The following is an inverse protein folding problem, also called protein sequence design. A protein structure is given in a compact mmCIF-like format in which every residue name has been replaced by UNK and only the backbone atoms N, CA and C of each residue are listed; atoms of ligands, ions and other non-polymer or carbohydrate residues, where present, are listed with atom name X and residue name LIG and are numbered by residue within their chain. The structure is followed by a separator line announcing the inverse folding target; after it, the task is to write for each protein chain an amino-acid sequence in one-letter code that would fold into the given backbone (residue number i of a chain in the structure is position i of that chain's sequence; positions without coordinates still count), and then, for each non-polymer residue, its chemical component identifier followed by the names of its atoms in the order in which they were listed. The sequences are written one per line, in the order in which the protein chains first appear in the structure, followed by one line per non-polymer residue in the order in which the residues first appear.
data_IF_456183337302
#
_entry.id   IF_456183337302
#
_cell.length_a   1.000
_cell.length_b   1.000
_cell.length_c   1.000
_cell.angle_alpha   90.00
_cell.angle_beta   90.00
_cell.angle_gamma   90.00
#
_symmetry.space_group_name_H-M   'P 1'
#
loop_
_entity.id
_entity.type
_entity.pdbx_description
1 polymer ?
#
# COMPACT_ATOMS: atom_id res chain seq x y z
N UNK A 1 -13.74 2.28 3.05
CA UNK A 1 -12.81 2.90 2.39
C UNK A 1 -13.16 4.26 1.79
N UNK A 2 -12.23 4.93 1.68
CA UNK A 2 -12.34 6.18 1.27
C UNK A 2 -13.10 6.44 -0.39
N UNK A 3 -13.78 7.13 -0.33
CA UNK A 3 -14.64 7.32 -1.19
C UNK A 3 -14.09 7.83 -3.04
N UNK A 4 -13.55 9.15 -2.33
CA UNK A 4 -12.24 9.34 -3.85
C UNK A 4 -11.22 8.10 -4.29
N UNK A 5 -11.37 7.30 -3.23
CA UNK A 5 -9.88 6.43 -3.39
C UNK A 5 -10.54 5.02 -4.10
N UNK A 6 -11.70 4.50 -4.18
CA UNK A 6 -13.06 3.77 -4.69
C UNK A 6 -12.98 4.43 -6.46
N UNK A 7 -13.49 5.57 -6.37
CA UNK A 7 -13.49 6.21 -7.57
C UNK A 7 -11.74 6.03 -8.33
N UNK A 8 -10.63 6.58 -8.51
CA UNK A 8 -10.03 6.69 -8.69
C UNK A 8 -9.49 5.75 -9.26
N UNK A 9 -9.58 4.31 -8.37
CA UNK A 9 -9.21 2.78 -8.87
C UNK A 9 -10.40 2.38 -9.69
N UNK A 10 -12.26 2.68 -9.90
CA UNK A 10 -12.73 2.13 -11.01
C UNK A 10 -12.45 3.02 -12.34
N UNK A 11 -11.68 4.47 -11.98
CA UNK A 11 -11.88 5.11 -13.47
C UNK A 11 -10.23 5.06 -13.87
N UNK A 12 -9.04 3.80 -13.38
CA UNK A 12 -8.03 3.27 -13.93
C UNK A 12 -8.00 1.61 -14.26
N UNK A 13 -9.53 1.23 -14.80
CA UNK A 13 -9.96 0.21 -15.16
C UNK A 13 -8.66 -1.14 -15.73
N UNK A 14 -7.72 -0.52 -16.01
CA UNK A 14 -6.09 -1.24 -16.45
C UNK A 14 -5.49 -1.37 -15.74
N UNK A 15 -5.75 -0.96 -14.49
CA UNK A 15 -4.86 -1.92 -13.18
C UNK A 15 -5.98 -1.58 -11.36
N UNK A 16 -6.55 -2.80 -11.40
CA UNK A 16 -7.21 -3.20 -10.56
C UNK A 16 -6.09 -3.87 -9.57
N UNK A 17 -5.70 -3.19 -8.45
CA UNK A 17 -4.75 -3.90 -7.78
C UNK A 17 -4.88 -5.32 -7.17
N UNK A 18 -4.17 -6.10 -6.68
CA UNK A 18 -5.02 -6.82 -5.46
C UNK A 18 -4.98 -6.45 -4.53
N UNK A 19 -5.81 -6.50 -3.58
CA UNK A 19 -6.59 -6.24 -2.43
C UNK A 19 -6.21 -7.16 -1.30
N UNK A 20 -5.33 -6.35 -0.26
CA UNK A 20 -5.12 -7.13 1.05
C UNK A 20 -5.96 -6.99 2.08
N UNK A 21 -6.37 -7.42 3.02
CA UNK A 21 -6.99 -7.15 4.02
C UNK A 21 -5.95 -6.64 5.09
N UNK A 22 -5.99 -5.73 6.21
CA UNK A 22 -5.34 -5.55 7.07
C UNK A 22 -4.20 -6.56 7.94
N UNK A 23 -5.55 -7.68 8.62
CA UNK A 23 -5.17 -8.81 8.73
C UNK A 23 -4.08 -9.77 7.64
N UNK A 24 -4.28 -9.71 6.74
CA UNK A 24 -3.31 -10.02 5.67
C UNK A 24 -2.13 -10.16 5.77
N UNK A 25 -1.95 -7.84 5.40
CA UNK A 25 -0.97 -7.24 5.85
C UNK A 25 -0.49 -7.42 6.71
N UNK A 26 -1.11 -7.63 7.94
CA UNK A 26 -0.19 -7.69 9.35
C UNK A 26 0.53 -9.10 9.59
N UNK A 27 -0.17 -10.14 9.14
CA UNK A 27 0.35 -11.23 8.61
C UNK A 27 1.85 -11.84 8.01
N UNK A 28 1.67 -11.05 6.90
CA UNK A 28 2.22 -10.90 6.09
C UNK A 28 4.51 -10.22 6.25
N UNK A 29 4.08 -9.02 7.33
CA UNK A 29 4.87 -8.11 7.74
C UNK A 29 5.43 -8.64 9.44
N UNK A 30 4.79 -10.36 9.53
CA UNK A 30 5.45 -10.77 10.97
C UNK A 30 4.97 -9.78 12.03
N UNK A 31 3.56 -9.10 12.13
CA UNK A 31 3.38 -8.40 12.79
C UNK A 31 3.94 -7.17 13.37
N UNK A 32 4.88 -6.59 12.56
CA UNK A 32 5.23 -4.92 12.01
C UNK A 32 6.92 -5.89 12.53
N UNK A 33 7.38 -6.98 13.09
CA UNK A 33 8.55 -6.66 13.49
C UNK A 33 9.99 -6.75 12.65
N UNK A 34 9.93 -6.58 11.24
CA UNK A 34 10.86 -6.12 10.15
C UNK A 34 10.60 -4.37 9.59
N UNK A 35 10.68 -3.11 10.28
CA UNK A 35 10.89 -2.14 10.06
C UNK A 35 12.44 -1.97 9.54
N UNK A 36 11.60 -1.62 8.12
CA UNK A 36 12.88 -0.89 6.92
C UNK A 36 13.27 0.93 6.98
N UNK A 37 12.16 0.94 7.43
CA UNK A 37 12.04 3.02 7.71
C UNK A 37 10.92 3.36 7.87
N UNK A 38 11.20 5.08 8.10
CA UNK A 38 10.29 5.90 8.46
C UNK A 38 10.25 7.17 7.93
N UNK A 39 9.27 7.83 7.32
CA UNK A 39 9.32 9.44 7.11
C UNK A 39 8.06 10.18 7.42
N UNK A 40 8.24 11.20 6.66
CA UNK A 40 6.78 11.59 6.83
C UNK A 40 5.37 11.29 6.59
N UNK A 41 5.79 10.59 5.41
CA UNK A 41 4.70 9.63 4.72
C UNK A 41 3.98 8.61 5.32
N UNK A 42 4.59 7.80 6.24
CA UNK A 42 4.51 6.21 6.44
C UNK A 42 5.64 5.59 6.85
N UNK A 43 5.34 4.52 7.17
CA UNK A 43 6.00 3.36 7.78
C UNK A 43 6.53 2.28 6.22
N UNK A 44 7.95 2.18 6.42
CA UNK A 44 8.47 0.89 5.50
C UNK A 44 8.75 -0.83 6.33
N UNK A 45 7.85 -1.76 5.83
CA UNK A 45 8.30 -2.79 6.28
C UNK A 45 8.45 -4.05 5.52
N UNK A 46 9.37 -4.75 6.05
CA UNK A 46 9.67 -5.84 4.86
C UNK A 46 8.65 -6.86 5.47
N UNK A 47 8.16 -7.63 4.41
CA UNK A 47 7.22 -8.62 4.56
C UNK A 47 7.71 -10.08 3.74
N UNK A 48 6.96 -10.92 3.87
CA UNK A 48 7.07 -12.39 2.97
C UNK A 48 5.60 -13.20 2.37
N UNK A 49 5.33 -12.76 0.88
CA UNK A 49 4.11 -13.62 1.05
C UNK A 49 3.86 -15.24 1.09
N UNK A 50 2.84 -15.63 1.09
CA UNK A 50 2.59 -17.15 1.16
C UNK A 50 3.67 -17.75 -0.11
N UNK A 51 3.56 -17.19 -0.95
CA UNK A 51 4.52 -17.70 -2.51
C UNK A 51 5.96 -17.52 -2.12
N UNK A 52 6.23 -17.40 -0.88
CA UNK A 52 7.89 -16.95 -0.43
C UNK A 52 8.09 -16.10 -1.21
N UNK A 53 7.34 -14.98 -1.57
CA UNK A 53 8.30 -13.70 -2.42
C UNK A 53 8.51 -12.47 -1.22
N UNK A 54 9.39 -12.40 -1.03
CA UNK A 54 9.73 -11.29 -0.73
C UNK A 54 9.44 -10.03 -0.86
N UNK A 55 8.59 -9.09 0.18
CA UNK A 55 7.66 -8.26 -0.85
C UNK A 55 8.18 -6.64 0.33
N UNK A 56 8.16 -5.12 0.19
CA UNK A 56 8.30 -4.17 1.20
C UNK A 56 6.66 -3.67 0.95
N UNK A 57 6.43 -3.74 2.60
CA UNK A 57 4.94 -2.96 2.72
C UNK A 57 5.11 -0.92 2.98
N UNK A 58 4.19 -0.26 1.97
CA UNK A 58 4.78 1.02 2.61
C UNK A 58 3.29 1.40 3.29
N UNK A 59 3.19 1.59 4.61
CA UNK A 59 1.87 1.90 5.36
C UNK A 59 1.45 3.44 5.43
N UNK A 60 1.32 4.11 5.21
CA UNK A 60 1.24 5.35 4.93
C UNK A 60 0.17 5.97 6.65
N UNK A 61 0.91 7.11 6.98
CA UNK A 61 0.23 7.57 8.09
C UNK A 61 -1.12 8.78 7.95
N UNK A 62 -1.70 8.44 8.40
CA UNK A 62 -3.11 8.56 8.84
C UNK A 62 -3.13 10.32 7.96
N UNK A 63 -3.88 10.62 7.09
CA UNK A 63 -3.41 11.70 6.43
C UNK A 63 -4.78 12.42 6.73
N UNK A 64 -5.15 13.79 6.65
CA UNK A 64 -6.09 14.41 6.78
C UNK A 64 -6.55 14.85 5.51
N UNK A 65 -5.68 14.42 4.07
CA UNK A 65 -6.03 14.65 2.79
C UNK A 65 -7.46 13.84 2.11
N UNK A 66 -8.20 13.19 2.68
CA UNK A 66 -9.21 12.44 2.17
C UNK A 66 -8.47 11.35 0.94
N UNK A 67 -7.89 10.86 1.75
CA UNK A 67 -7.49 9.71 0.57
C UNK A 67 -5.95 9.86 -0.51
N UNK A 68 -6.13 11.54 -0.71
CA UNK A 68 -4.74 12.09 -1.55
C UNK A 68 -4.03 11.35 -1.62
N UNK A 69 -3.00 11.48 -1.08
CA UNK A 69 -2.29 10.74 -0.05
C UNK A 69 -1.73 9.34 -1.07
N UNK A 70 -2.45 7.83 -0.72
CA UNK A 70 -2.75 6.78 -1.14
C UNK A 70 -2.99 7.23 -2.63
N UNK A 71 -3.86 8.18 -3.54
CA UNK A 71 -4.15 7.93 -4.71
C UNK A 71 -2.47 8.91 -5.30
N UNK A 72 -1.93 9.39 -4.89
CA UNK A 72 -0.59 10.03 -5.39
C UNK A 72 0.39 8.71 -5.66
N UNK A 73 0.63 8.38 -4.30
CA UNK A 73 1.48 6.79 -4.47
C UNK A 73 0.92 5.83 -5.27
N UNK A 74 -0.03 5.66 -5.53
CA UNK A 74 -0.41 4.38 -6.51
C UNK A 74 -0.47 5.17 -8.02
N UNK A 75 -0.96 6.30 -8.25
CA UNK A 75 -0.77 7.31 -9.29
C UNK A 75 0.64 7.10 -9.90
N UNK A 76 1.66 7.64 -9.22
CA UNK A 76 3.20 7.30 -9.36
C UNK A 76 3.45 6.26 -9.79
N UNK A 77 4.00 5.53 -8.50
CA UNK A 77 4.81 4.13 -8.12
C UNK A 77 3.60 2.76 -8.63
N UNK A 78 2.21 2.81 -9.27
CA UNK A 78 1.59 1.93 -9.96
C UNK A 78 1.83 2.00 -11.29
N UNK A 79 2.41 3.02 -12.18
CA UNK A 79 2.18 3.00 -13.28
C UNK A 79 3.97 3.18 -13.44
N UNK A 80 4.96 2.89 -13.10
CA UNK A 80 6.47 2.53 -13.34
C UNK A 80 6.75 1.51 -13.39
N UNK A 81 6.52 0.61 -14.77
CA UNK A 81 7.07 -0.52 -15.28
C UNK A 81 8.47 0.04 -16.33
N UNK A 82 9.35 -0.70 -15.35
CA UNK A 82 11.17 -0.55 -15.86
C UNK A 82 11.14 -1.69 -15.90
#
# INVERSE_FOLDING_TARGET
MDKNIEEFLQAHNNFLPIRYSYSNIKKIIGNFKHKLGEGGYGFVYKGMLRSSNEVVIKILKQSKAHGQDFINEVATIGRIHH
#
